data_IF_257081295845
#
_entry.id   IF_257081295845
#
_cell.length_a   1.000
_cell.length_b   1.000
_cell.length_c   1.000
_cell.angle_alpha   90.00
_cell.angle_beta   90.00
_cell.angle_gamma   90.00
#
_symmetry.space_group_name_H-M   'P 1'
#
loop_
_entity.id
_entity.type
_entity.pdbx_description
1 polymer ?
#
# COMPACT_ATOMS: atom_id res chain seq x y z
N UNK A 1 -8.22 -3.29 -14.47
CA UNK A 1 -7.81 -3.32 -15.90
C UNK A 1 -8.40 -1.38 -15.75
N UNK A 2 -7.88 -0.75 -16.08
CA UNK A 2 -8.31 0.21 -16.33
C UNK A 2 -7.54 1.03 -17.44
N UNK A 3 -7.87 2.72 -17.82
CA UNK A 3 -7.68 3.34 -18.32
C UNK A 3 -6.54 4.68 -17.62
N UNK A 4 -5.26 4.84 -18.17
CA UNK A 4 -4.55 6.10 -17.47
C UNK A 4 -4.95 6.91 -18.76
N UNK A 5 -5.25 8.45 -18.41
CA UNK A 5 -5.60 9.73 -19.58
C UNK A 5 -4.86 10.49 -18.90
N UNK A 6 -4.08 11.08 -19.58
CA UNK A 6 -2.67 12.31 -19.51
C UNK A 6 -3.57 13.55 -20.43
N UNK A 7 -4.53 14.53 -19.77
CA UNK A 7 -5.19 15.36 -20.37
C UNK A 7 -4.27 16.43 -20.78
N UNK A 8 -3.24 16.78 -19.85
CA UNK A 8 -1.89 17.85 -20.33
C UNK A 8 -1.27 17.63 -21.41
N UNK A 9 -1.32 16.42 -22.34
CA UNK A 9 -0.10 16.64 -22.87
C UNK A 9 -0.99 16.52 -24.79
N UNK A 10 -0.62 17.28 -26.05
CA UNK A 10 -1.00 17.46 -27.10
C UNK A 10 -0.25 16.72 -27.96
N UNK A 11 -1.02 15.24 -28.75
CA UNK A 11 -2.56 15.01 -28.65
C UNK A 11 -2.51 14.47 -26.85
N UNK A 12 -3.73 13.93 -26.38
CA UNK A 12 -4.29 13.44 -25.38
C UNK A 12 -3.37 12.02 -25.43
N UNK A 13 -2.61 11.43 -24.10
CA UNK A 13 -2.23 10.21 -24.44
C UNK A 13 -3.29 9.44 -23.38
N UNK A 14 -3.77 8.46 -23.93
CA UNK A 14 -4.85 7.54 -23.66
C UNK A 14 -4.03 5.99 -23.32
N UNK A 15 -3.87 5.48 -22.43
CA UNK A 15 -3.32 4.31 -22.02
C UNK A 15 -3.93 3.30 -21.44
N UNK A 16 -3.98 1.75 -22.16
CA UNK A 16 -5.07 0.56 -21.40
C UNK A 16 -3.65 0.28 -20.48
N UNK A 17 -4.26 -0.23 -19.55
CA UNK A 17 -3.51 -0.68 -18.36
C UNK A 17 -4.14 -2.21 -18.23
N UNK A 18 -3.90 -2.95 -18.75
CA UNK A 18 -3.79 -4.78 -18.08
C UNK A 18 -2.93 -5.37 -17.02
N UNK A 19 -3.27 -5.58 -16.15
CA UNK A 19 -2.76 -6.66 -15.07
C UNK A 19 -2.04 -5.89 -14.28
N UNK A 20 -1.00 -5.54 -13.63
CA UNK A 20 -0.47 -5.27 -12.16
C UNK A 20 -0.43 -4.03 -12.61
N UNK A 21 0.50 -3.45 -13.68
CA UNK A 21 0.90 -2.18 -13.69
C UNK A 21 2.52 -2.20 -13.94
N UNK A 22 3.14 -1.27 -13.63
CA UNK A 22 4.66 -1.14 -13.33
C UNK A 22 5.06 0.19 -12.12
N UNK A 23 5.51 -0.35 -11.78
CA UNK A 23 6.91 0.73 -11.27
C UNK A 23 8.42 0.84 -11.62
N UNK A 24 8.47 2.69 -11.64
CA UNK A 24 9.79 2.79 -12.24
C UNK A 24 10.20 3.97 -11.33
N UNK A 25 11.57 4.52 -11.95
CA UNK A 25 12.42 5.15 -11.54
C UNK A 25 12.35 6.36 -11.90
N UNK A 26 11.65 7.78 -12.22
CA UNK A 26 12.26 8.90 -12.92
C UNK A 26 13.61 9.61 -13.20
N UNK A 27 13.75 10.10 -14.26
CA UNK A 27 15.23 11.04 -13.71
C UNK A 27 15.55 11.41 -13.30
N UNK A 28 14.92 11.54 -12.25
CA UNK A 28 14.87 12.53 -11.21
C UNK A 28 15.38 11.47 -9.08
N UNK A 29 15.26 9.82 -9.75
CA UNK A 29 15.13 8.85 -9.07
C UNK A 29 13.99 8.69 -7.97
N UNK A 30 13.12 9.96 -8.96
CA UNK A 30 11.41 9.42 -7.95
C UNK A 30 11.02 7.80 -8.25
N UNK A 31 10.00 7.94 -7.56
CA UNK A 31 9.29 6.49 -7.77
C UNK A 31 7.91 7.04 -8.14
N UNK A 32 8.02 5.98 -9.40
CA UNK A 32 6.30 6.36 -9.94
C UNK A 32 6.08 5.37 -10.79
N UNK A 33 4.91 5.51 -10.71
CA UNK A 33 3.86 3.81 -11.18
C UNK A 33 2.54 4.13 -11.77
N UNK A 34 2.03 3.08 -12.08
CA UNK A 34 0.30 3.12 -12.72
C UNK A 34 0.19 1.44 -12.46
N UNK A 35 -1.10 1.64 -12.43
CA UNK A 35 -1.96 0.11 -12.18
C UNK A 35 -1.71 -0.01 -10.70
N UNK A 36 -1.93 -1.23 -10.40
CA UNK A 36 -1.69 -1.89 -9.32
C UNK A 36 -0.79 -1.88 -8.43
N UNK A 37 0.18 -2.16 -9.10
CA UNK A 37 2.12 -1.78 -8.38
C UNK A 37 2.01 -0.46 -7.76
N UNK A 38 1.47 0.37 -8.26
CA UNK A 38 1.74 1.92 -7.75
C UNK A 38 0.72 2.16 -6.42
N UNK A 39 -0.17 1.32 -6.48
CA UNK A 39 -1.22 0.95 -5.43
C UNK A 39 -0.44 0.35 -4.22
N UNK A 40 -0.03 -0.86 -4.68
CA UNK A 40 0.72 -1.46 -3.75
C UNK A 40 1.86 -1.09 -2.71
N UNK A 41 2.51 -0.14 -3.82
CA UNK A 41 3.78 1.03 -3.23
C UNK A 41 3.20 1.73 -2.35
N UNK A 42 1.97 2.33 -2.79
CA UNK A 42 1.12 3.45 -1.55
C UNK A 42 1.08 2.60 -0.50
N UNK A 43 0.46 1.46 -0.20
CA UNK A 43 0.42 0.23 0.97
C UNK A 43 1.76 0.73 2.24
N UNK A 44 2.86 0.81 1.15
CA UNK A 44 4.21 0.20 2.04
C UNK A 44 4.71 1.82 2.16
N UNK A 45 4.75 3.35 1.28
CA UNK A 45 5.62 3.99 1.38
C UNK A 45 4.56 5.31 2.07
N UNK A 46 3.59 4.86 1.79
CA UNK A 46 1.84 6.24 1.64
C UNK A 46 2.51 6.89 0.67
N UNK A 47 1.61 8.13 0.97
CA UNK A 47 1.63 9.36 -0.13
C UNK A 47 1.45 10.80 0.77
N UNK A 48 2.85 11.67 0.96
CA UNK A 48 3.04 12.75 1.80
C UNK A 48 2.21 13.88 1.33
N UNK A 49 1.64 13.51 0.08
CA UNK A 49 0.23 14.56 -0.55
C UNK A 49 -0.79 14.50 0.40
N UNK A 50 -0.84 13.61 0.01
CA UNK A 50 -2.44 12.82 0.77
C UNK A 50 -1.82 13.03 2.43
N UNK A 51 -0.84 13.41 3.32
CA UNK A 51 -0.69 13.05 4.56
C UNK A 51 -0.60 11.72 5.13
N UNK A 52 -0.06 10.65 4.47
CA UNK A 52 -0.66 9.52 5.05
C UNK A 52 1.02 8.44 5.19
N UNK A 53 1.32 7.96 6.29
CA UNK A 53 2.34 7.02 5.95
C UNK A 53 2.53 6.00 6.89
N UNK A 54 2.42 4.72 6.42
CA UNK A 54 1.82 3.50 6.89
C UNK A 54 3.27 2.92 8.27
N UNK A 55 4.22 3.85 8.13
CA UNK A 55 4.92 3.41 9.07
C UNK A 55 4.95 4.16 10.31
N UNK A 56 4.03 5.50 10.14
CA UNK A 56 4.13 6.48 11.24
C UNK A 56 4.21 5.91 12.64
N UNK A 57 3.33 4.89 13.15
CA UNK A 57 3.14 4.17 14.22
C UNK A 57 4.69 3.64 14.72
N UNK A 58 5.61 2.85 13.75
CA UNK A 58 6.91 2.63 14.13
C UNK A 58 8.15 2.90 14.37
N UNK A 59 8.17 3.57 15.81
CA UNK A 59 9.18 4.77 16.13
C UNK A 59 10.38 3.89 15.91
N UNK A 60 11.56 4.55 15.19
CA UNK A 60 12.60 4.77 14.96
C UNK A 60 13.06 3.75 13.95
N UNK A 61 11.84 3.15 12.77
CA UNK A 61 12.01 2.47 11.31
C UNK A 61 12.02 3.30 10.90
N UNK A 62 13.14 4.42 10.11
CA UNK A 62 13.00 4.95 8.50
C UNK A 62 12.68 4.00 7.35
N UNK A 63 11.58 3.97 6.96
CA UNK A 63 11.33 3.35 5.63
C UNK A 63 11.02 4.27 4.52
N UNK A 64 11.49 4.00 3.72
CA UNK A 64 11.80 5.35 2.51
C UNK A 64 10.92 4.83 1.21
N UNK A 65 10.86 5.79 0.20
CA UNK A 65 10.28 5.54 -0.64
C UNK A 65 10.98 4.33 -1.79
N UNK A 66 12.41 4.52 -1.84
CA UNK A 66 13.71 2.83 -2.40
C UNK A 66 13.05 1.82 -1.95
N UNK A 67 12.94 1.84 -0.52
CA UNK A 67 12.93 0.59 -0.02
C UNK A 67 11.71 -0.09 -0.20
N UNK A 68 10.56 0.67 -0.38
CA UNK A 68 9.26 0.14 -0.52
C UNK A 68 9.24 0.19 -2.11
N UNK A 69 9.82 0.77 -3.49
CA UNK A 69 10.18 0.18 -4.43
C UNK A 69 10.65 -1.10 -5.02
N UNK A 70 11.84 -1.49 -4.02
CA UNK A 70 12.50 -2.56 -4.32
C UNK A 70 12.12 -3.80 -3.82
N UNK A 71 10.94 -3.80 -2.92
CA UNK A 71 10.22 -4.67 -2.58
C UNK A 71 9.01 -5.14 -3.39
N UNK A 72 8.20 -4.11 -3.75
CA UNK A 72 7.20 -4.23 -5.07
C UNK A 72 7.46 -4.62 -6.18
N UNK A 73 8.71 -3.59 -6.37
CA UNK A 73 8.96 -3.68 -8.44
C UNK A 73 9.27 -5.45 -8.48
N UNK A 74 9.73 -6.06 -7.54
CA UNK A 74 10.27 -7.58 -8.19
C UNK A 74 8.72 -8.20 -8.26
N UNK A 75 8.12 -8.08 -7.57
CA UNK A 75 6.54 -9.36 -7.38
C UNK A 75 6.06 -8.84 -8.80
N UNK A 76 5.69 -10.42 -9.24
CA UNK A 76 4.96 -10.76 -10.37
C UNK A 76 3.45 -10.89 -10.67
N UNK A 77 3.00 -11.01 -9.55
CA UNK A 77 1.51 -11.93 -9.25
C UNK A 77 1.13 -10.87 -7.78
N UNK A 78 -0.42 -10.68 -7.58
CA UNK A 78 -1.19 -10.13 -6.81
C UNK A 78 -1.05 -10.88 -5.15
N UNK A 79 -0.64 -11.93 -4.81
CA UNK A 79 -0.22 -12.41 -4.26
C UNK A 79 0.98 -12.54 -3.45
N UNK A 80 2.51 -12.14 -4.32
CA UNK A 80 3.65 -12.07 -4.21
C UNK A 80 3.61 -10.12 -4.02
N UNK A 81 2.86 -9.58 -3.92
CA UNK A 81 2.93 -8.20 -3.58
C UNK A 81 1.69 -8.27 -2.52
N UNK A 82 0.71 -8.99 -1.91
CA UNK A 82 0.27 -9.03 -0.61
C UNK A 82 0.85 -9.75 0.45
N UNK A 83 1.74 -10.31 0.15
CA UNK A 83 2.70 -11.56 0.97
C UNK A 83 3.99 -10.26 1.41
N UNK A 84 4.73 -9.55 0.52
CA UNK A 84 5.72 -8.69 0.76
C UNK A 84 4.98 -7.48 1.86
N UNK A 85 3.89 -7.25 1.21
CA UNK A 85 3.21 -6.44 2.35
C UNK A 85 2.83 -6.43 3.66
N UNK A 86 2.27 -7.97 3.34
CA UNK A 86 2.06 -7.97 4.97
C UNK A 86 3.04 -8.49 5.40
N UNK A 87 4.12 -9.08 5.15
CA UNK A 87 5.45 -9.45 6.16
C UNK A 87 6.23 -8.30 6.18
N UNK A 88 6.05 -6.92 5.42
CA UNK A 88 6.81 -5.82 5.83
C UNK A 88 5.85 -4.69 6.91
N UNK A 89 4.65 -4.82 6.93
CA UNK A 89 3.41 -4.33 8.07
C UNK A 89 3.73 -5.25 9.58
N UNK A 90 4.14 -6.87 9.10
CA UNK A 90 4.31 -7.73 10.63
C UNK A 90 5.60 -7.25 11.43
N UNK A 91 6.47 -6.96 9.96
CA UNK A 91 8.21 -6.76 10.60
C UNK A 91 7.97 -5.19 11.06
N UNK A 92 7.00 -4.54 10.90
CA UNK A 92 6.83 -3.26 11.86
C UNK A 92 5.96 -3.07 13.13
N UNK A 93 5.14 -4.08 12.76
CA UNK A 93 4.46 -4.15 14.12
C UNK A 93 4.07 -5.72 14.45
N UNK A 94 5.08 -6.61 14.86
CA UNK A 94 5.04 -7.53 15.51
C UNK A 94 4.43 -8.22 16.17
N UNK A 95 3.59 -7.02 17.56
CA UNK A 95 3.00 -6.84 18.64
C UNK A 95 1.80 -6.00 17.63
N UNK A 96 0.44 -6.11 18.58
CA UNK A 96 -0.57 -5.18 18.56
C UNK A 96 -0.02 -3.75 19.49
N UNK A 97 0.06 -2.75 18.27
CA UNK A 97 0.37 -1.59 18.89
C UNK A 97 -0.87 -0.98 19.36
N UNK A 98 -0.81 0.27 20.39
CA UNK A 98 -1.53 0.80 21.30
C UNK A 98 -1.13 2.07 20.57
N UNK A 99 -2.26 3.37 20.70
CA UNK A 99 -2.18 4.57 19.82
C UNK A 99 -3.29 5.46 20.54
N UNK A 100 -3.08 6.84 20.72
CA UNK A 100 -4.29 7.57 20.81
C UNK A 100 -4.45 8.29 19.71
N UNK A 101 -5.96 8.17 19.27
CA UNK A 101 -6.26 9.26 17.90
C UNK A 101 -6.16 10.30 18.26
N UNK A 102 -6.80 11.49 17.39
CA UNK A 102 -7.05 12.82 17.68
C UNK A 102 -8.06 13.19 18.28
N UNK A 103 -9.40 12.30 19.22
CA UNK A 103 -9.94 12.53 19.15
C UNK A 103 -10.19 12.18 20.67
N UNK A 104 -8.72 11.98 21.39
CA UNK A 104 -8.61 11.07 22.48
C UNK A 104 -8.64 9.74 23.06
N UNK A 105 -9.39 9.18 22.05
CA UNK A 105 -9.97 7.69 22.09
C UNK A 105 -8.55 7.02 21.72
N UNK A 106 -8.08 6.18 22.73
CA UNK A 106 -7.19 4.89 22.57
C UNK A 106 -7.46 3.32 21.84
N UNK A 107 -6.83 3.20 20.86
CA UNK A 107 -6.87 2.34 19.99
C UNK A 107 -5.71 1.41 20.08
N UNK A 108 -5.79 0.17 20.52
CA UNK A 108 -4.98 -1.14 20.17
C UNK A 108 -5.69 -2.23 18.55
N UNK A 109 -4.37 -2.00 17.65
CA UNK A 109 -4.72 -2.67 16.68
C UNK A 109 -3.22 -3.34 16.51
N UNK A 110 -3.89 -4.84 15.64
CA UNK A 110 -2.76 -5.51 15.00
C UNK A 110 -2.17 -4.77 14.05
N UNK A 111 -1.34 -5.67 13.04
CA UNK A 111 -0.60 -5.12 11.81
C UNK A 111 -1.56 -5.77 10.73
N UNK A 112 -2.26 -6.07 10.81
CA UNK A 112 -3.53 -5.73 9.44
C UNK A 112 -4.70 -5.32 9.57
N UNK A 113 -5.04 -4.50 11.02
CA UNK A 113 -5.83 -3.86 11.34
C UNK A 113 -4.81 -2.09 11.26
N UNK A 114 -3.69 -1.84 11.01
CA UNK A 114 -3.50 -1.00 10.86
C UNK A 114 -3.15 -0.78 9.45
N UNK A 115 -2.65 -1.71 8.52
CA UNK A 115 -2.55 -1.95 7.17
C UNK A 115 -3.86 -1.53 6.57
N UNK A 116 -5.28 -1.67 7.18
CA UNK A 116 -6.47 -1.94 6.66
C UNK A 116 -6.68 -0.07 6.74
N UNK A 117 -6.73 0.41 7.75
CA UNK A 117 -6.69 1.82 8.00
C UNK A 117 -5.83 2.83 6.81
N UNK A 118 -4.16 2.53 6.49
CA UNK A 118 -3.84 3.02 5.03
C UNK A 118 -4.30 2.35 3.75
N UNK A 119 -4.94 1.59 3.86
CA UNK A 119 -5.18 0.77 2.52
C UNK A 119 -6.47 1.35 2.25
N UNK A 120 -7.61 1.56 3.58
CA UNK A 120 -8.52 2.76 3.57
C UNK A 120 -8.32 4.18 2.77
N UNK A 121 -7.26 4.90 3.05
CA UNK A 121 -6.42 5.64 2.48
C UNK A 121 -5.98 5.88 1.30
N UNK A 122 -5.00 4.59 1.29
CA UNK A 122 -4.68 4.93 -0.31
C UNK A 122 -5.70 4.20 -1.28
N UNK A 123 -6.78 3.59 -1.19
CA UNK A 123 -7.93 3.13 -1.89
C UNK A 123 -8.86 4.52 -2.20
N UNK A 124 -9.23 5.59 -1.47
CA UNK A 124 -10.09 6.59 -1.22
C UNK A 124 -11.19 6.54 -1.68
N UNK A 125 -11.62 6.09 -0.52
CA UNK A 125 -13.41 5.60 -1.03
C UNK A 125 -14.20 6.33 -1.61
N UNK A 126 -14.81 5.69 -3.15
CA UNK A 126 -15.44 6.86 -4.09
C UNK A 126 -17.17 6.48 -3.66
N UNK A 127 -17.44 5.71 -2.99
CA UNK A 127 -18.83 6.07 -2.20
C UNK A 127 -18.99 4.84 -0.74
N UNK A 128 -19.91 5.04 -0.32
CA UNK A 128 -20.19 4.39 1.18
C UNK A 128 -20.27 2.89 1.38
N UNK A 129 -19.28 2.59 1.32
CA UNK A 129 -18.59 0.82 1.27
C UNK A 129 -17.67 0.81 0.37
N UNK A 130 -17.90 1.42 -0.22
CA UNK A 130 -16.22 1.16 -1.42
C UNK A 130 -14.95 0.84 -0.25
N UNK A 131 -14.95 -0.53 0.28
CA UNK A 131 -13.85 -0.95 0.66
C UNK A 131 -12.73 -1.86 0.22
N UNK A 132 -11.82 -1.87 0.28
CA UNK A 132 -10.62 -3.24 0.13
C UNK A 132 -10.68 -3.77 1.40
N UNK A 133 -11.12 -4.85 1.88
CA UNK A 133 -11.11 -6.33 3.08
C UNK A 133 -9.88 -6.68 2.99
N UNK A 134 -8.66 -5.94 3.84
CA UNK A 134 -7.32 -6.68 3.62
C UNK A 134 -7.78 -7.74 4.16
N UNK A 135 -8.47 -8.38 5.34
CA UNK A 135 -8.31 -9.85 5.66
C UNK A 135 -8.80 -10.72 4.87
N UNK A 136 -9.99 -10.33 4.40
CA UNK A 136 -10.52 -11.45 3.07
C UNK A 136 -9.95 -11.08 1.78
N UNK A 137 -8.80 -9.88 1.24
CA UNK A 137 -8.15 -10.56 0.12
C UNK A 137 -6.93 -11.20 0.45
N UNK A 138 -6.32 -11.09 1.73
CA UNK A 138 -4.97 -12.28 2.28
C UNK A 138 -5.84 -13.31 2.57
N UNK A 139 -6.83 -13.67 2.93
CA UNK A 139 -7.36 -14.97 2.72
C UNK A 139 -7.26 -15.71 1.80
N UNK A 140 -7.94 -15.17 0.52
CA UNK A 140 -8.42 -15.05 -0.50
C UNK A 140 -7.36 -15.45 -2.09
N UNK A 141 -6.01 -14.72 -1.40
CA UNK A 141 -4.83 -15.08 -1.78
C UNK A 141 -3.91 -15.87 -1.36
N UNK A 142 -4.24 -16.46 0.19
CA UNK A 142 -3.40 -17.98 0.49
C UNK A 142 -2.62 -17.23 1.37
N UNK A 143 -2.29 -15.84 1.58
CA UNK A 143 -1.36 -15.11 1.82
C UNK A 143 -1.08 -15.88 3.37
N UNK A 144 0.47 -16.31 3.55
CA UNK A 144 0.79 -16.92 4.93
C UNK A 144 0.80 -15.90 6.00
N UNK A 145 0.28 -16.05 6.83
CA UNK A 145 0.13 -14.90 8.39
C UNK A 145 1.12 -15.17 9.27
N UNK A 146 1.84 -16.24 8.91
CA UNK A 146 3.10 -17.18 10.62
C UNK A 146 1.68 -17.09 11.38
N UNK A 147 1.31 -18.10 11.27
CA UNK A 147 0.82 -18.90 12.38
C UNK A 147 2.10 -19.80 13.48
N UNK A 148 1.74 -19.38 14.99
CA UNK A 148 2.69 -20.14 15.84
C UNK A 148 3.12 -21.25 15.15
N UNK A 149 3.78 -22.16 15.27
CA UNK A 149 4.16 -23.83 15.75
C UNK A 149 4.74 -23.13 16.74
#
# INVERSE_FOLDING_TARGET
LGWLCNYAREPVQVKFLSGLGSLYRDSKGKVRGEGRKFFYFQLLFGDPVDCYRPADLCIGKDFGEVAAFNIINPCTTDKECWQAIYDTYKSWYPEPVTYTAWDDTEHTKDAIDIMQMYCDCAHMQRWAGDRVDCRAVLAKLGVDLGGAE
#
